data_IF_266712678921
#
_entry.id   IF_266712678921
#
_cell.length_a   1.000
_cell.length_b   1.000
_cell.length_c   1.000
_cell.angle_alpha   90.00
_cell.angle_beta   90.00
_cell.angle_gamma   90.00
#
_symmetry.space_group_name_H-M   'P 1'
#
loop_
_entity.id
_entity.type
_entity.pdbx_description
1 polymer ?
#
# COMPACT_ATOMS: atom_id res chain seq x y z
N UNK A 1 33.32 -56.13 31.21
CA UNK A 1 31.88 -55.77 31.33
C UNK A 1 31.33 -54.28 31.00
N UNK A 2 32.50 -53.97 30.21
CA UNK A 2 32.00 -52.15 30.10
C UNK A 2 31.77 -52.17 28.55
N UNK A 3 31.24 -52.92 27.43
CA UNK A 3 31.39 -52.26 26.28
C UNK A 3 29.82 -52.49 25.77
N UNK A 4 28.63 -52.56 26.64
CA UNK A 4 27.10 -52.50 26.26
C UNK A 4 26.63 -50.97 26.45
N UNK A 5 27.49 -50.12 27.78
CA UNK A 5 27.20 -49.27 27.52
C UNK A 5 26.51 -47.88 26.78
N UNK A 6 28.02 -47.84 25.40
CA UNK A 6 27.87 -46.78 25.12
C UNK A 6 27.29 -47.18 23.63
N UNK A 7 26.48 -48.12 23.51
CA UNK A 7 25.50 -48.32 22.37
C UNK A 7 24.38 -48.18 22.37
N UNK A 8 23.66 -47.80 23.60
CA UNK A 8 22.01 -47.40 24.01
C UNK A 8 22.23 -45.81 23.92
N UNK A 9 22.93 -45.42 24.35
CA UNK A 9 23.52 -44.02 24.33
C UNK A 9 23.21 -43.40 22.50
N UNK A 10 23.99 -43.81 22.09
CA UNK A 10 24.02 -43.38 20.50
C UNK A 10 22.84 -43.57 19.68
N UNK A 11 21.79 -44.54 20.21
CA UNK A 11 20.59 -45.13 19.03
C UNK A 11 19.70 -44.02 19.89
N UNK A 12 19.62 -43.53 21.31
CA UNK A 12 18.34 -42.57 21.60
C UNK A 12 18.97 -40.74 21.18
N UNK A 13 20.14 -40.85 20.90
CA UNK A 13 20.49 -39.59 20.13
C UNK A 13 19.91 -39.53 18.80
N UNK A 14 19.78 -40.69 17.76
CA UNK A 14 19.10 -40.56 16.76
C UNK A 14 17.96 -40.86 16.41
N UNK A 15 16.67 -40.91 17.55
CA UNK A 15 15.58 -40.64 17.04
C UNK A 15 15.22 -39.28 17.54
N UNK A 16 15.39 -38.06 18.43
CA UNK A 16 15.38 -37.30 18.27
C UNK A 16 15.75 -36.24 17.18
N UNK A 17 15.90 -36.37 16.05
CA UNK A 17 16.19 -35.11 15.14
C UNK A 17 14.68 -35.65 14.36
N UNK A 18 13.38 -34.71 15.19
CA UNK A 18 12.58 -34.07 14.47
C UNK A 18 13.25 -33.90 13.25
N UNK A 19 12.51 -33.83 12.31
CA UNK A 19 12.79 -33.60 10.83
C UNK A 19 11.93 -31.87 11.02
N UNK A 20 13.09 -30.56 10.77
CA UNK A 20 11.74 -29.38 10.85
C UNK A 20 11.30 -29.18 9.74
N UNK A 21 10.18 -29.88 9.77
CA UNK A 21 9.07 -29.55 8.03
C UNK A 21 9.45 -28.33 8.02
N UNK A 22 10.47 -28.16 6.20
CA UNK A 22 10.69 -26.84 5.84
C UNK A 22 9.27 -26.21 5.88
N UNK A 23 9.49 -25.15 6.72
CA UNK A 23 9.05 -24.17 6.84
C UNK A 23 9.13 -23.23 5.88
N UNK A 24 7.86 -22.50 4.56
CA UNK A 24 8.10 -21.52 3.37
C UNK A 24 7.19 -20.32 4.06
N UNK A 25 7.85 -19.33 4.44
CA UNK A 25 7.39 -18.29 5.22
C UNK A 25 7.46 -17.32 4.57
N UNK A 26 6.34 -16.11 4.40
CA UNK A 26 6.36 -15.16 4.01
C UNK A 26 5.64 -14.20 4.53
N UNK A 27 5.91 -12.58 4.45
CA UNK A 27 5.63 -11.32 5.74
C UNK A 27 5.55 -10.40 5.08
N UNK A 28 4.24 -9.88 5.09
CA UNK A 28 3.82 -8.57 5.27
C UNK A 28 3.47 -7.75 5.77
N UNK A 29 3.67 -6.08 6.27
CA UNK A 29 3.11 -5.31 7.23
C UNK A 29 2.47 -4.31 6.65
N UNK A 30 1.57 -3.44 7.77
CA UNK A 30 1.13 -2.56 7.20
C UNK A 30 0.84 -1.47 8.23
N UNK A 31 1.21 0.11 7.86
CA UNK A 31 0.27 1.01 8.81
C UNK A 31 -0.88 1.81 8.64
N UNK A 32 -1.42 1.67 9.58
CA UNK A 32 -2.64 2.85 10.02
C UNK A 32 -2.72 3.95 9.07
N UNK A 33 -3.61 4.97 8.76
CA UNK A 33 -3.42 6.20 8.36
C UNK A 33 -2.71 7.53 9.32
N UNK A 34 -2.51 6.87 10.46
CA UNK A 34 -2.19 7.19 11.93
C UNK A 34 -0.77 7.30 11.45
N UNK A 35 0.20 6.92 11.06
CA UNK A 35 1.33 6.27 10.93
C UNK A 35 1.98 7.46 10.13
N UNK A 36 2.80 8.26 10.70
CA UNK A 36 3.63 9.34 10.13
C UNK A 36 3.97 9.98 8.22
N UNK A 37 4.73 8.51 8.04
CA UNK A 37 4.66 8.59 6.82
C UNK A 37 3.12 8.37 5.91
N UNK A 38 2.60 7.64 6.28
CA UNK A 38 1.12 7.61 5.24
C UNK A 38 0.11 8.97 6.19
N UNK A 39 0.54 9.70 7.52
CA UNK A 39 -0.16 11.07 7.28
C UNK A 39 0.89 12.20 5.90
N UNK A 40 1.89 11.73 6.25
CA UNK A 40 2.44 12.75 4.84
C UNK A 40 2.17 12.49 3.31
N UNK A 41 1.80 11.58 3.38
CA UNK A 41 0.82 10.76 1.53
C UNK A 41 -0.34 11.19 2.20
N UNK A 42 -0.99 11.28 2.80
CA UNK A 42 -2.68 11.68 2.85
C UNK A 42 -2.69 12.70 2.66
N UNK A 43 -1.67 13.48 3.21
CA UNK A 43 -1.84 15.36 3.40
C UNK A 43 -1.29 15.72 1.91
N UNK A 44 -0.35 14.96 1.37
CA UNK A 44 0.00 15.36 -0.41
C UNK A 44 -1.09 15.11 -1.09
N UNK A 45 -1.59 13.97 -0.92
CA UNK A 45 -2.94 13.31 -2.01
C UNK A 45 -4.20 14.35 -1.90
N UNK A 46 -4.20 14.91 -0.57
CA UNK A 46 -4.88 15.81 -0.40
C UNK A 46 -4.92 17.04 -0.90
N UNK A 47 -3.62 17.55 -1.36
CA UNK A 47 -3.65 18.72 -2.03
C UNK A 47 -3.41 18.38 -3.48
N UNK A 48 -3.09 16.76 -4.07
CA UNK A 48 -3.15 16.76 -5.59
C UNK A 48 -5.35 16.84 -5.72
N UNK A 49 -6.04 15.92 -4.84
CA UNK A 49 -7.09 16.66 -5.05
C UNK A 49 -8.03 17.74 -4.96
N UNK A 50 -7.40 18.48 -4.16
CA UNK A 50 -7.65 19.85 -4.35
C UNK A 50 -7.45 20.85 -5.66
N UNK A 51 -6.36 20.85 -5.98
CA UNK A 51 -5.75 21.09 -7.02
C UNK A 51 -6.33 20.61 -8.26
N UNK A 52 -6.82 19.54 -8.33
CA UNK A 52 -7.39 18.91 -9.45
C UNK A 52 -8.63 18.86 -9.85
N UNK A 53 -9.32 18.90 -8.87
CA UNK A 53 -10.54 19.48 -8.08
C UNK A 53 -10.91 20.65 -8.73
N UNK A 54 -10.52 21.75 -8.75
CA UNK A 54 -10.50 23.25 -8.97
C UNK A 54 -10.01 23.22 -10.60
N UNK A 55 -8.67 22.62 -11.11
CA UNK A 55 -8.35 22.63 -12.26
C UNK A 55 -8.29 21.39 -12.55
N UNK A 56 -8.94 20.31 -13.68
CA UNK A 56 -8.47 18.99 -14.41
C UNK A 56 -7.43 18.91 -14.60
N UNK A 57 -6.46 20.10 -15.12
CA UNK A 57 -5.03 20.19 -15.81
C UNK A 57 -3.73 20.48 -15.03
N UNK A 58 -4.10 20.58 -13.51
CA UNK A 58 -3.07 20.98 -12.53
C UNK A 58 -1.85 19.68 -12.67
N UNK A 59 -0.70 20.34 -12.64
CA UNK A 59 0.10 19.38 -12.67
C UNK A 59 0.93 19.59 -11.22
N UNK A 60 0.98 18.60 -10.42
CA UNK A 60 1.50 18.38 -8.90
C UNK A 60 2.49 17.53 -9.07
N UNK A 61 3.68 17.60 -8.04
CA UNK A 61 4.38 16.98 -7.58
C UNK A 61 4.79 17.62 -6.26
N UNK A 62 4.12 17.65 -5.20
CA UNK A 62 4.32 17.93 -3.43
C UNK A 62 4.16 17.03 -3.13
N UNK A 63 5.68 17.24 -2.31
CA UNK A 63 5.85 16.47 -1.02
C UNK A 63 5.58 17.15 0.57
N UNK A 64 5.42 15.83 1.00
CA UNK A 64 5.41 16.27 2.97
C UNK A 64 6.23 15.92 3.53
N UNK A 65 6.69 16.15 4.20
CA UNK A 65 7.45 15.72 5.26
C UNK A 65 6.91 16.38 6.76
N UNK A 66 6.87 15.76 7.76
CA UNK A 66 6.13 15.88 9.10
C UNK A 66 7.17 15.38 9.94
N UNK A 67 7.84 16.36 10.72
CA UNK A 67 8.38 16.22 11.94
C UNK A 67 8.26 16.66 13.61
N UNK A 68 7.95 16.43 14.48
CA UNK A 68 7.20 17.21 15.90
C UNK A 68 5.90 17.34 15.28
N UNK A 69 5.50 18.72 15.48
CA UNK A 69 4.73 19.83 15.13
C UNK A 69 4.47 20.52 13.54
N UNK A 70 5.93 20.49 13.19
CA UNK A 70 5.81 20.87 11.71
C UNK A 70 5.41 19.81 10.69
N UNK A 71 5.14 20.86 9.64
CA UNK A 71 4.63 20.18 8.48
C UNK A 71 5.11 20.85 6.89
N UNK A 72 6.35 20.48 6.63
CA UNK A 72 6.43 21.07 5.05
C UNK A 72 6.16 20.53 3.94
N UNK A 73 6.00 21.45 3.28
CA UNK A 73 4.78 20.99 2.08
C UNK A 73 5.83 21.50 0.92
N UNK A 74 6.71 20.84 0.23
CA UNK A 74 7.76 21.34 -0.78
C UNK A 74 7.77 20.86 -1.93
N UNK A 75 8.33 20.83 -3.55
CA UNK A 75 7.93 20.55 -4.23
C UNK A 75 7.39 21.36 -5.95
N UNK A 76 6.55 21.15 -6.92
CA UNK A 76 6.09 21.67 -7.57
C UNK A 76 4.58 21.62 -7.90
N UNK A 77 4.24 22.93 -8.65
CA UNK A 77 2.88 23.25 -9.32
C UNK A 77 3.02 24.19 -9.84
N UNK A 78 1.88 23.41 -10.71
CA UNK A 78 1.51 24.48 -11.90
C UNK A 78 0.11 24.31 -12.14
N UNK A 79 -0.84 25.19 -11.63
CA UNK A 79 -2.53 25.58 -11.54
C UNK A 79 -2.80 26.38 -11.88
N UNK A 80 -4.35 26.54 -12.68
CA UNK A 80 -5.07 27.99 -11.95
C UNK A 80 -5.84 28.09 -11.04
N UNK A 81 -5.92 26.92 -10.30
CA UNK A 81 -6.16 27.16 -9.06
C UNK A 81 -5.11 28.26 -7.98
N UNK A 82 -5.43 29.18 -6.96
CA UNK A 82 -4.66 29.76 -6.08
C UNK A 82 -5.24 29.52 -5.04
N UNK A 83 -4.08 28.64 -4.35
CA UNK A 83 -4.14 28.44 -2.74
C UNK A 83 -2.97 29.46 -1.91
N UNK A 84 -3.78 29.60 -1.49
CA UNK A 84 -3.25 30.62 0.06
C UNK A 84 -2.34 29.90 1.04
N UNK A 85 -1.62 30.44 1.28
CA UNK A 85 -1.23 29.64 2.80
C UNK A 85 -2.02 29.12 3.63
N UNK A 86 -3.29 30.04 4.11
CA UNK A 86 -4.85 29.39 5.18
C UNK A 86 -5.17 28.43 4.30
N UNK A 87 -5.28 27.80 3.06
CA UNK A 87 -5.57 27.08 2.51
C UNK A 87 -5.18 25.64 2.76
N UNK A 88 -3.53 25.83 2.21
CA UNK A 88 -2.88 24.43 2.81
C UNK A 88 -2.94 24.56 4.36
N UNK A 89 -2.73 24.95 5.17
CA UNK A 89 -2.71 24.99 6.53
C UNK A 89 -4.67 24.43 7.25
N UNK A 90 -5.63 24.84 6.06
CA UNK A 90 -6.35 24.15 6.01
C UNK A 90 -6.29 22.75 5.85
N UNK A 91 -5.82 22.51 4.57
CA UNK A 91 -6.00 20.79 3.59
C UNK A 91 -5.08 20.07 5.07
N UNK A 92 -4.22 20.49 5.08
CA UNK A 92 -3.26 19.90 6.33
C UNK A 92 -4.32 19.59 7.55
N UNK A 93 -4.76 20.13 8.46
CA UNK A 93 -5.79 19.79 9.83
C UNK A 93 -6.67 19.27 9.28
N UNK A 94 -7.33 19.58 7.91
CA UNK A 94 -8.63 18.59 8.11
C UNK A 94 -7.87 17.19 7.43
N UNK A 95 -7.00 16.95 6.71
CA UNK A 95 -6.38 15.50 6.29
C UNK A 95 -6.26 14.72 8.00
N UNK A 96 -5.14 15.94 9.14
CA UNK A 96 -5.15 15.45 10.27
C UNK A 96 -6.57 14.59 10.80
N UNK A 97 -7.47 15.74 11.23
CA UNK A 97 -8.95 15.56 11.54
C UNK A 97 -9.32 14.22 11.03
N UNK A 98 -9.24 13.87 9.92
CA UNK A 98 -9.90 12.69 9.04
C UNK A 98 -9.32 11.42 9.31
N UNK A 99 -7.82 11.29 9.72
CA UNK A 99 -7.51 10.68 10.09
C UNK A 99 -7.50 10.10 11.62
N UNK A 100 -7.79 11.20 12.44
CA UNK A 100 -8.33 10.56 13.86
C UNK A 100 -7.09 11.26 14.51
N UNK A 101 -6.04 12.50 14.48
CA UNK A 101 -5.76 13.38 15.00
C UNK A 101 -6.95 14.66 15.40
N UNK A 102 -7.71 14.44 15.30
CA UNK A 102 -9.04 16.13 16.12
C UNK A 102 -9.13 16.86 17.17
N UNK A 103 -7.77 16.20 17.82
CA UNK A 103 -7.63 16.71 18.74
C UNK A 103 -8.81 16.42 20.67
N UNK A 104 -9.37 15.48 19.76
CA UNK A 104 -10.51 14.94 20.85
C UNK A 104 -10.64 13.50 21.79
N UNK A 105 -9.16 13.33 21.52
CA UNK A 105 -8.71 12.11 21.72
C UNK A 105 -7.91 12.20 22.95
N UNK A 106 -8.05 11.27 24.09
CA UNK A 106 -7.27 11.17 25.53
C UNK A 106 -5.63 11.28 25.83
N UNK A 107 -5.40 11.31 24.68
CA UNK A 107 -3.61 11.75 24.92
C UNK A 107 -3.28 13.09 24.92
N UNK A 108 -2.30 13.07 25.49
CA UNK A 108 -1.60 14.72 25.74
C UNK A 108 -1.50 15.31 24.58
N UNK A 109 -0.61 16.35 24.15
CA UNK A 109 0.09 17.24 23.43
C UNK A 109 1.23 17.15 23.03
N UNK A 110 2.14 16.25 24.36
CA UNK A 110 3.24 15.42 24.59
C UNK A 110 3.31 14.20 23.70
N UNK A 111 2.16 13.29 24.17
CA UNK A 111 1.87 12.04 23.76
C UNK A 111 1.54 11.92 21.96
N UNK A 112 0.97 13.06 21.89
CA UNK A 112 0.04 12.53 20.53
C UNK A 112 0.04 14.18 19.57
N UNK A 113 0.15 14.31 18.39
CA UNK A 113 -0.07 15.48 17.28
C UNK A 113 -1.38 15.78 18.12
N UNK A 114 -1.36 17.23 18.06
CA UNK A 114 -2.76 18.20 17.85
C UNK A 114 -2.75 19.00 17.06
N UNK A 115 -3.96 19.11 15.97
CA UNK A 115 -4.26 19.67 15.05
C UNK A 115 -4.09 21.73 15.16
N UNK A 116 -3.73 21.87 16.36
CA UNK A 116 -4.12 23.05 16.68
C UNK A 116 -2.51 23.69 16.69
N UNK A 117 -1.52 22.56 17.05
CA UNK A 117 -0.21 23.01 17.70
C UNK A 117 0.56 22.82 16.11
N UNK A 118 -0.01 22.39 15.08
CA UNK A 118 0.65 22.32 13.83
C UNK A 118 1.18 23.64 13.12
N UNK A 119 2.06 23.37 12.58
CA UNK A 119 2.81 24.92 12.41
C UNK A 119 3.07 24.38 10.73
N UNK A 120 2.29 24.95 9.91
CA UNK A 120 2.54 24.57 8.80
C UNK A 120 3.47 25.37 7.40
N UNK A 121 4.77 25.07 6.90
CA UNK A 121 5.91 25.54 5.92
C UNK A 121 5.61 25.34 4.50
N UNK A 122 5.04 26.27 3.47
CA UNK A 122 4.79 25.80 1.78
C UNK A 122 6.14 26.52 1.24
N UNK A 123 6.64 25.53 0.92
CA UNK A 123 8.11 25.75 0.05
C UNK A 123 7.68 25.22 -1.18
N UNK A 124 6.36 25.70 -2.43
CA UNK A 124 6.19 25.04 -3.35
C UNK A 124 6.54 26.06 -4.44
N UNK A 125 6.87 25.87 -5.86
CA UNK A 125 7.74 26.26 -6.78
C UNK A 125 6.75 26.18 -7.98
N UNK A 126 6.45 26.80 -8.50
CA UNK A 126 5.84 27.21 -10.12
C UNK A 126 6.88 25.88 -10.75
N UNK A 127 6.38 24.78 -11.40
CA UNK A 127 6.37 23.57 -12.33
C UNK A 127 7.70 24.26 -13.26
N UNK A 128 8.79 23.80 -13.78
CA UNK A 128 10.11 24.08 -14.58
C UNK A 128 8.89 24.07 -16.34
N UNK A 129 9.65 25.05 -16.93
CA UNK A 129 8.55 25.16 -18.17
C UNK A 129 9.18 23.63 -18.90
N UNK A 130 10.60 23.74 -18.95
CA UNK A 130 10.75 22.79 -19.96
C UNK A 130 10.15 21.10 -20.01
N UNK A 131 9.59 21.09 -18.30
CA UNK A 131 9.11 20.09 -18.25
C UNK A 131 8.07 19.76 -19.05
N UNK A 132 7.40 20.91 -19.17
CA UNK A 132 5.61 21.47 -19.35
C UNK A 132 5.79 21.12 -21.22
N UNK A 133 6.71 21.26 -22.01
CA UNK A 133 7.09 21.13 -23.11
C UNK A 133 7.20 19.66 -23.75
N UNK A 134 7.70 18.86 -22.31
CA UNK A 134 7.53 17.21 -23.00
C UNK A 134 6.19 16.67 -22.83
N UNK A 135 5.38 17.10 -21.77
CA UNK A 135 3.88 16.68 -21.81
C UNK A 135 3.05 17.13 -22.12
N UNK A 136 2.89 18.79 -22.22
CA UNK A 136 1.56 19.42 -23.22
C UNK A 136 1.92 19.08 -24.49
N UNK A 137 1.75 18.04 -24.98
CA UNK A 137 1.90 18.02 -26.69
C UNK A 137 1.37 18.87 -27.85
N UNK A 138 1.59 19.44 -28.61
CA UNK A 138 0.72 20.28 -29.69
C UNK A 138 -0.29 19.52 -30.09
N UNK A 139 -0.25 17.79 -30.33
CA UNK A 139 -0.91 16.76 -30.99
C UNK A 139 -1.99 16.39 -30.19
N UNK A 140 -2.11 17.00 -29.17
CA UNK A 140 -3.21 16.69 -27.70
C UNK A 140 -2.92 15.35 -27.06
N UNK A 141 -1.42 14.58 -27.36
CA UNK A 141 -1.03 13.83 -26.40
C UNK A 141 -0.95 14.09 -25.62
N UNK A 142 -0.46 13.42 -24.29
CA UNK A 142 0.14 13.60 -23.09
C UNK A 142 1.10 13.07 -23.10
N UNK A 143 2.43 13.53 -23.07
CA UNK A 143 4.22 12.55 -22.90
C UNK A 143 3.84 12.35 -21.20
N UNK A 144 5.01 11.20 -20.86
CA UNK A 144 5.26 10.95 -20.14
C UNK A 144 5.47 11.90 -19.12
N UNK A 145 5.16 12.22 -17.71
CA UNK A 145 6.16 13.26 -17.30
C UNK A 145 6.68 12.97 -16.00
N UNK A 146 7.75 11.83 -16.61
CA UNK A 146 9.05 11.27 -16.01
C UNK A 146 9.45 9.83 -17.08
N UNK A 147 10.23 9.60 -16.78
CA UNK A 147 11.22 7.94 -17.20
C UNK A 147 10.61 7.24 -16.09
N UNK A 148 10.50 6.24 -15.78
CA UNK A 148 10.42 5.44 -14.97
C UNK A 148 10.16 3.95 -15.17
N UNK A 149 9.85 2.98 -14.12
CA UNK A 149 9.51 1.61 -14.62
C UNK A 149 8.35 0.99 -13.38
N UNK A 150 7.32 0.78 -13.81
CA UNK A 150 6.26 0.52 -12.87
C UNK A 150 5.90 -0.88 -12.92
N UNK A 151 5.77 -1.46 -11.95
CA UNK A 151 5.17 -2.64 -11.68
C UNK A 151 3.72 -3.23 -11.28
N UNK A 152 3.37 -3.69 -12.01
CA UNK A 152 1.67 -4.02 -11.16
C UNK A 152 1.91 -5.87 -10.80
N UNK A 153 0.98 -6.16 -10.30
CA UNK A 153 1.14 -7.53 -9.78
C UNK A 153 -0.58 -8.55 -9.29
N UNK A 154 -0.53 -9.21 -9.52
CA UNK A 154 -2.03 -10.45 -9.08
C UNK A 154 -1.71 -11.62 -9.27
N UNK A 155 -2.57 -12.43 -8.12
CA UNK A 155 -2.12 -13.47 -7.67
C UNK A 155 -3.20 -14.18 -7.33
N UNK A 156 -3.59 -14.79 -7.20
CA UNK A 156 -4.93 -15.86 -7.06
C UNK A 156 -5.07 -16.52 -5.56
N UNK A 157 -4.05 -15.79 -4.54
CA UNK A 157 -4.08 -16.45 -3.76
C UNK A 157 -5.53 -15.55 -2.43
N UNK A 158 -5.83 -14.24 -3.00
CA UNK A 158 -7.01 -13.88 -2.21
C UNK A 158 -7.92 -13.29 -3.23
N UNK A 159 -9.08 -12.98 -3.00
CA UNK A 159 -10.20 -12.84 -3.48
C UNK A 159 -9.79 -11.25 -4.19
N UNK A 160 -8.94 -10.59 -3.52
CA UNK A 160 -8.53 -8.88 -4.07
C UNK A 160 -7.45 -9.37 -5.41
N UNK A 161 -7.19 -10.82 -5.83
CA UNK A 161 -6.28 -10.84 -6.56
C UNK A 161 -4.56 -10.45 -5.91
N UNK A 162 -4.58 -10.20 -4.66
CA UNK A 162 -3.22 -9.77 -3.92
C UNK A 162 -2.82 -10.78 -3.26
N UNK A 163 -1.50 -10.67 -2.86
CA UNK A 163 -0.49 -11.56 -1.81
C UNK A 163 -1.46 -11.81 -0.75
N UNK A 164 -1.72 -12.94 -0.17
CA UNK A 164 -2.26 -13.34 1.23
C UNK A 164 -1.80 -12.25 2.38
N UNK A 165 -0.66 -12.08 2.66
CA UNK A 165 0.05 -11.80 3.48
C UNK A 165 0.10 -10.34 3.63
N UNK A 166 -0.26 -9.49 2.67
CA UNK A 166 -0.70 -8.15 2.95
C UNK A 166 -2.09 -7.81 3.08
N UNK A 167 -2.95 -8.75 1.93
CA UNK A 167 -4.52 -8.33 2.67
C UNK A 167 -5.04 -8.75 4.23
N UNK A 168 -4.35 -9.79 4.87
CA UNK A 168 -4.75 -9.98 6.20
C UNK A 168 -3.86 -8.84 7.21
N UNK A 169 -2.95 -8.39 6.67
CA UNK A 169 -2.36 -7.40 7.48
C UNK A 169 -3.15 -6.32 7.38
N UNK A 170 -3.51 -5.87 6.03
CA UNK A 170 -4.75 -4.90 6.08
C UNK A 170 -5.78 -4.91 6.35
N UNK A 171 -6.53 -6.17 6.28
CA UNK A 171 -7.69 -6.13 7.14
C UNK A 171 -7.13 -6.12 8.89
N UNK A 172 -6.15 -6.77 9.49
CA UNK A 172 -6.43 -6.43 11.17
C UNK A 172 -5.87 -4.98 11.16
N UNK A 173 -4.88 -4.20 10.44
CA UNK A 173 -4.82 -2.91 10.47
C UNK A 173 -6.60 -1.81 10.46
N UNK A 174 -6.95 -2.39 9.06
CA UNK A 174 -8.17 -1.59 9.40
C UNK A 174 -9.17 -1.67 10.47
N UNK A 175 -9.56 -3.21 11.28
CA UNK A 175 -10.17 -3.65 12.09
C UNK A 175 -9.84 -2.30 13.00
N UNK A 176 -8.29 -3.00 13.39
CA UNK A 176 -7.64 -2.04 15.07
C UNK A 176 -7.87 -0.17 15.21
N UNK A 177 -7.53 0.57 13.68
CA UNK A 177 -7.85 1.70 13.36
C UNK A 177 -9.37 1.89 13.76
N UNK A 178 -10.28 1.49 13.23
CA UNK A 178 -11.79 1.72 13.18
C UNK A 178 -11.64 1.60 14.39
N UNK A 179 -11.24 0.18 15.32
CA UNK A 179 -12.13 0.18 16.68
C UNK A 179 -11.42 1.83 17.37
N UNK A 180 -10.28 2.18 17.03
CA UNK A 180 -9.39 3.22 17.86
C UNK A 180 -9.76 4.59 17.70
N UNK A 181 -10.34 4.82 16.58
CA UNK A 181 -11.24 5.89 15.65
C UNK A 181 -12.27 6.00 16.75
N UNK A 182 -13.30 4.84 17.13
CA UNK A 182 -14.60 4.79 17.86
C UNK A 182 -14.08 5.11 19.33
N UNK A 183 -12.72 4.64 20.14
CA UNK A 183 -12.71 4.58 21.46
C UNK A 183 -11.46 5.52 21.51
N UNK A 184 -11.31 6.34 21.08
CA UNK A 184 -10.14 7.29 21.15
C UNK A 184 -9.66 7.79 22.30
N UNK A 185 -10.68 7.86 23.72
CA UNK A 185 -10.72 7.63 25.07
C UNK A 185 -9.58 6.44 25.81
N UNK A 186 -9.40 5.49 24.75
CA UNK A 186 -8.33 4.76 25.50
C UNK A 186 -7.01 4.05 23.71
N UNK A 187 -7.33 3.78 22.92
CA UNK A 187 -7.04 4.00 21.57
C UNK A 187 -6.30 4.66 20.58
N UNK A 188 -4.98 5.47 20.64
CA UNK A 188 -4.47 6.27 19.55
C UNK A 188 -4.48 5.61 18.42
N UNK A 189 -4.37 6.02 16.80
CA UNK A 189 -4.54 5.85 15.43
C UNK A 189 -3.23 5.40 15.05
N UNK A 190 -1.72 5.38 15.19
CA UNK A 190 -0.50 5.15 14.53
C UNK A 190 -0.54 3.78 15.09
N UNK A 191 -1.18 2.57 14.22
CA UNK A 191 -1.12 1.49 14.64
C UNK A 191 0.14 0.63 13.51
N UNK A 192 0.53 -0.79 13.66
CA UNK A 192 1.33 -1.29 12.65
C UNK A 192 0.83 -2.29 13.27
N UNK A 193 0.76 -3.19 11.85
CA UNK A 193 0.16 -4.82 11.97
C UNK A 193 1.07 -5.84 10.70
N UNK A 194 1.26 -6.69 11.29
CA UNK A 194 2.37 -8.05 10.49
C UNK A 194 1.65 -8.82 10.37
N UNK A 195 1.58 -9.92 9.15
CA UNK A 195 1.03 -11.34 9.32
C UNK A 195 2.04 -11.62 8.30
N UNK A 196 2.43 -13.07 8.90
CA UNK A 196 3.44 -14.52 8.61
C UNK A 196 2.48 -15.03 7.97
N UNK A 197 2.41 -15.30 6.76
CA UNK A 197 1.75 -16.98 6.46
C UNK A 197 2.31 -17.50 5.95
N UNK A 198 2.39 -19.13 6.15
CA UNK A 198 2.81 -20.47 5.95
C UNK A 198 2.50 -21.05 4.65
N UNK A 199 3.29 -21.20 4.02
CA UNK A 199 3.08 -22.33 2.67
C UNK A 199 3.66 -23.34 2.56
N UNK A 200 4.39 -23.62 3.63
CA UNK A 200 5.19 -25.03 3.92
C UNK A 200 6.11 -25.47 3.28
N UNK A 201 5.69 -25.27 1.60
CA UNK A 201 6.82 -25.90 0.87
C UNK A 201 7.02 -24.80 -0.13
N UNK A 202 7.75 -24.54 -0.97
CA UNK A 202 7.76 -23.94 -2.21
C UNK A 202 7.03 -23.74 -2.94
N UNK A 203 6.64 -24.89 -3.44
CA UNK A 203 5.72 -25.02 -4.86
C UNK A 203 4.66 -24.85 -4.50
N UNK A 204 3.90 -24.57 -3.18
CA UNK A 204 2.80 -24.00 -2.14
C UNK A 204 2.34 -22.63 -2.47
N UNK A 205 3.86 -22.43 -2.60
CA UNK A 205 3.97 -20.47 -2.35
C UNK A 205 4.08 -20.34 -4.05
N UNK A 206 4.95 -21.13 -4.92
CA UNK A 206 4.75 -20.90 -6.48
C UNK A 206 3.41 -21.07 -6.90
N UNK A 207 2.46 -21.89 -6.45
CA UNK A 207 1.01 -21.78 -6.83
C UNK A 207 0.14 -21.32 -6.20
N UNK A 208 0.37 -20.15 -5.49
CA UNK A 208 -0.58 -19.48 -4.47
C UNK A 208 -1.45 -20.07 -3.22
N UNK A 209 -0.72 -21.08 -2.51
CA UNK A 209 -1.75 -21.93 -1.74
C UNK A 209 -1.14 -21.97 -0.20
N UNK A 210 -1.81 -20.23 0.29
CA UNK A 210 -1.51 -20.15 1.79
C UNK A 210 -2.10 -21.58 2.48
N UNK A 211 -1.44 -21.95 3.37
CA UNK A 211 -1.58 -23.16 4.35
C UNK A 211 -1.78 -22.24 5.73
N UNK A 212 -1.73 -21.77 6.01
CA UNK A 212 -2.13 -20.98 7.90
C UNK A 212 -1.24 -19.88 7.86
N UNK A 213 -1.71 -18.95 8.85
CA UNK A 213 -1.18 -17.46 9.33
C UNK A 213 -0.28 -18.10 10.35
N UNK A 214 0.76 -18.15 10.19
CA UNK A 214 1.92 -18.13 11.34
C UNK A 214 1.83 -17.57 12.37
N UNK A 215 2.81 -16.37 12.02
CA UNK A 215 2.28 -15.12 13.11
C UNK A 215 1.52 -13.69 12.96
N UNK A 216 1.28 -13.26 13.54
CA UNK A 216 0.97 -12.36 13.71
C UNK A 216 1.32 -11.10 14.92
N UNK A 217 1.84 -9.97 14.33
CA UNK A 217 2.49 -8.95 15.19
C UNK A 217 0.94 -7.94 15.02
N UNK A 218 0.62 -6.88 15.96
CA UNK A 218 0.42 -5.73 16.56
C UNK A 218 0.18 -5.06 17.49
N UNK A 219 1.02 -3.71 16.77
CA UNK A 219 1.03 -2.30 17.78
C UNK A 219 0.18 -1.38 17.60
N UNK A 220 -0.45 -1.05 19.04
CA UNK A 220 -1.05 0.08 18.65
C UNK A 220 -0.78 0.72 19.94
N UNK A 221 -1.48 2.13 20.31
CA UNK A 221 -0.61 3.56 21.08
C UNK A 221 -2.08 2.86 21.98
N UNK A 222 -2.05 2.97 23.38
CA UNK A 222 -2.41 3.26 24.58
C UNK A 222 -2.74 4.37 25.39
N UNK A 223 -3.88 4.83 25.87
CA UNK A 223 -3.73 5.61 26.89
C UNK A 223 -2.59 5.37 28.05
N UNK A 224 -2.30 6.71 28.95
CA UNK A 224 -1.07 6.38 29.73
C UNK A 224 -1.79 4.95 30.98
N UNK A 225 -3.15 5.52 30.93
CA UNK A 225 -4.08 4.90 32.50
C UNK A 225 -3.82 3.32 32.24
N UNK A 226 -4.25 2.50 30.91
CA UNK A 226 -4.62 1.42 30.71
C UNK A 226 -3.74 0.64 30.83
N UNK A 227 -4.03 -0.61 31.57
CA UNK A 227 -3.09 -2.05 31.77
C UNK A 227 -2.95 -2.42 30.56
N UNK A 228 -1.50 -3.23 30.33
CA UNK A 228 -1.08 -3.63 29.26
C UNK A 228 -1.83 -5.16 28.86
N UNK A 229 -2.37 -5.45 30.12
CA UNK A 229 -2.85 -6.80 30.01
C UNK A 229 -4.62 -6.96 29.15
N UNK A 230 -5.28 -5.78 29.70
CA UNK A 230 -6.69 -5.01 28.91
C UNK A 230 -5.96 -4.56 27.56
N UNK A 231 -4.89 -4.05 27.62
CA UNK A 231 -4.66 -3.76 25.60
C UNK A 231 -4.68 -4.80 24.92
N UNK A 232 -4.44 -6.29 25.19
CA UNK A 232 -3.94 -7.33 24.84
C UNK A 232 -5.04 -8.00 24.61
N UNK A 233 -6.08 -8.02 25.85
CA UNK A 233 -7.46 -8.60 25.85
C UNK A 233 -8.26 -8.27 24.60
N UNK A 234 -8.34 -6.66 24.59
CA UNK A 234 -8.99 -6.08 23.29
C UNK A 234 -8.54 -6.48 22.18
N UNK A 235 -7.17 -6.19 21.63
CA UNK A 235 -7.08 -6.07 20.62
C UNK A 235 -6.53 -7.56 20.10
N UNK A 236 -6.72 -8.52 20.84
CA UNK A 236 -6.90 -10.10 20.68
C UNK A 236 -8.17 -10.74 19.99
N UNK A 237 -9.27 -9.90 21.21
CA UNK A 237 -10.63 -10.04 20.59
C UNK A 237 -10.91 -9.40 19.62
N UNK A 238 -10.39 -8.18 18.93
CA UNK A 238 -10.59 -7.25 17.37
C UNK A 238 -9.79 -8.39 16.48
N UNK A 239 -8.46 -9.23 16.90
CA UNK A 239 -7.72 -10.37 15.46
C UNK A 239 -8.59 -10.99 15.68
N UNK A 240 -9.63 -11.81 16.74
CA UNK A 240 -10.35 -13.08 16.47
C UNK A 240 -11.83 -12.35 15.60
N UNK A 241 -12.28 -11.60 15.71
CA UNK A 241 -13.28 -10.83 14.50
C UNK A 241 -12.92 -10.26 13.53
N UNK A 242 -11.33 -9.98 12.83
CA UNK A 242 -11.12 -9.38 11.87
C UNK A 242 -11.76 -10.06 10.38
N UNK A 243 -12.46 -10.82 10.54
CA UNK A 243 -12.59 -11.87 9.41
C UNK A 243 -11.58 -12.60 9.29
N UNK A 244 -10.59 -12.87 9.26
CA UNK A 244 -9.21 -13.54 8.70
C UNK A 244 -10.29 -14.84 8.33
N UNK A 245 -9.51 -15.80 7.35
CA UNK A 245 -9.66 -16.88 6.97
C UNK A 245 -9.48 -18.29 8.09
N UNK A 246 -10.87 -18.10 8.61
CA UNK A 246 -10.94 -20.07 9.54
C UNK A 246 -10.22 -21.22 9.43
N UNK A 247 -9.88 -21.18 8.05
CA UNK A 247 -8.85 -22.15 7.31
C UNK A 247 -7.34 -22.40 7.35
N UNK A 248 -6.93 -20.66 7.43
CA UNK A 248 -5.67 -20.19 7.76
C UNK A 248 -5.47 -19.90 9.29
N UNK A 249 -6.59 -19.55 10.04
CA UNK A 249 -6.52 -18.76 11.28
C UNK A 249 -6.90 -19.48 11.99
N UNK A 250 -6.07 -20.15 13.33
CA UNK A 250 -6.51 -20.95 14.50
C UNK A 250 -5.67 -19.71 15.69
N UNK A 251 -6.76 -19.65 16.83
CA UNK A 251 -6.06 -18.96 17.95
C UNK A 251 -5.22 -19.64 18.47
N UNK A 252 -4.86 -21.33 18.86
CA UNK A 252 -4.63 -21.82 19.81
C UNK A 252 -2.86 -22.30 18.82
N UNK A 253 -2.59 -21.93 17.61
CA UNK A 253 -1.51 -22.58 17.19
C UNK A 253 -0.76 -20.95 16.03
N UNK A 254 -1.59 -19.91 15.88
CA UNK A 254 -1.01 -18.72 15.75
C UNK A 254 -0.33 -18.29 16.45
N UNK A 255 1.07 -17.83 16.23
CA UNK A 255 1.34 -17.25 17.20
C UNK A 255 1.10 -15.38 17.05
N UNK A 256 0.76 -14.92 17.97
CA UNK A 256 0.35 -13.74 18.32
C UNK A 256 1.09 -12.43 19.41
N UNK A 257 1.57 -11.32 18.73
CA UNK A 257 2.30 -10.42 19.57
C UNK A 257 1.62 -9.40 19.62
N UNK A 258 1.59 -8.97 20.67
CA UNK A 258 0.43 -7.80 20.73
C UNK A 258 1.22 -6.56 21.90
N UNK A 259 1.63 -5.42 21.34
CA UNK A 259 2.84 -4.58 21.95
C UNK A 259 3.65 -4.91 22.96
N UNK A 260 4.68 -5.64 21.76
CA UNK A 260 5.64 -6.97 22.61
C UNK A 260 6.39 -5.91 23.60
N UNK A 261 6.92 -5.54 23.51
CA UNK A 261 7.79 -4.14 24.22
C UNK A 261 7.03 -3.60 25.70
N UNK A 262 5.95 -3.65 25.59
CA UNK A 262 4.96 -3.29 26.97
C UNK A 262 3.96 -2.09 26.09
N UNK A 263 3.50 -0.83 27.19
CA UNK A 263 2.67 -0.16 26.60
C UNK A 263 3.26 0.83 25.64
N UNK A 264 2.32 0.64 24.78
CA UNK A 264 3.27 2.28 23.42
C UNK A 264 1.85 3.33 23.42
N UNK A 265 2.40 4.39 24.26
CA UNK A 265 2.10 5.59 24.38
C UNK A 265 2.13 6.76 23.83
N UNK A 266 3.30 7.10 23.60
CA UNK A 266 3.83 8.24 22.40
C UNK A 266 4.36 7.85 21.17
N UNK A 267 3.20 8.61 20.10
CA UNK A 267 3.09 8.23 18.93
C UNK A 267 2.54 9.40 18.20
N UNK A 268 2.71 9.56 17.04
CA UNK A 268 2.72 10.45 15.78
C UNK A 268 3.68 10.94 15.65
N UNK A 269 3.73 12.24 14.65
CA UNK A 269 4.77 12.90 13.84
C UNK A 269 5.81 13.54 15.38
N UNK A 270 4.99 13.15 16.50
CA UNK A 270 6.05 14.18 17.79
C UNK A 270 7.67 13.26 18.38
N UNK A 271 6.57 12.02 17.99
CA UNK A 271 8.13 10.87 18.44
C UNK A 271 8.24 10.27 17.03
N UNK A 272 8.04 10.67 15.82
CA UNK A 272 8.53 9.71 14.62
C UNK A 272 8.46 10.63 13.41
N UNK A 273 9.24 10.91 12.51
CA UNK A 273 9.06 11.73 11.30
C UNK A 273 8.51 11.02 10.22
N UNK A 274 8.08 11.64 9.32
CA UNK A 274 7.03 10.82 8.43
C UNK A 274 7.53 11.82 7.01
N UNK A 275 7.36 11.23 5.68
CA UNK A 275 7.87 11.61 4.53
C UNK A 275 6.74 10.91 3.78
N UNK A 276 6.61 11.86 2.40
CA UNK A 276 5.91 10.99 1.17
C UNK A 276 6.67 10.34 0.33
N UNK A 277 6.09 8.57 0.17
CA UNK A 277 6.64 8.12 -0.59
C UNK A 277 7.58 6.94 0.05
N UNK A 278 7.84 6.86 1.71
CA UNK A 278 7.97 5.88 2.48
C UNK A 278 7.62 4.71 3.09
N UNK A 279 6.27 4.64 2.11
CA UNK A 279 5.67 3.29 2.21
C UNK A 279 4.94 2.63 1.36
N UNK A 280 5.75 2.74 0.29
CA UNK A 280 5.59 2.32 -0.90
C UNK A 280 5.21 0.56 -0.75
N UNK A 281 5.82 -0.19 -0.19
CA UNK A 281 5.55 -1.71 0.34
C UNK A 281 4.09 -1.92 0.01
N UNK A 282 4.07 -1.12 1.67
CA UNK A 282 2.65 -1.06 2.28
C UNK A 282 1.64 -0.43 0.96
N UNK A 283 1.45 0.03 0.55
CA UNK A 283 0.89 0.94 -0.77
C UNK A 283 1.04 -0.36 -1.75
N UNK A 284 1.27 -0.76 -1.77
CA UNK A 284 1.67 -2.01 -3.22
C UNK A 284 1.42 -3.34 -3.02
N UNK A 285 2.24 -4.37 -3.31
CA UNK A 285 2.19 -5.72 -2.77
C UNK A 285 2.60 -6.13 -1.71
N UNK A 286 3.16 -5.53 -0.51
CA UNK A 286 3.87 -6.18 0.68
C UNK A 286 4.97 -6.65 0.25
N UNK A 287 6.03 -6.22 -0.28
CA UNK A 287 7.03 -7.38 -0.74
C UNK A 287 7.06 -8.40 -1.67
N UNK A 288 6.14 -8.84 -2.00
CA UNK A 288 5.81 -10.38 -2.89
C UNK A 288 6.30 -10.02 -3.89
N UNK A 289 6.06 -8.81 -4.59
CA UNK A 289 6.41 -8.58 -5.84
C UNK A 289 7.66 -6.79 -5.88
N UNK A 290 8.05 -6.95 -7.50
CA UNK A 290 9.10 -5.93 -7.62
C UNK A 290 7.94 -4.58 -7.19
N UNK A 291 8.64 -3.36 -7.05
CA UNK A 291 8.05 -2.04 -7.23
C UNK A 291 8.92 -1.68 -7.97
N UNK A 292 8.28 0.01 -8.77
CA UNK A 292 8.89 0.83 -9.27
C UNK A 292 9.36 1.90 -7.96
N UNK A 293 10.93 2.79 -8.24
CA UNK A 293 11.32 3.58 -7.72
C UNK A 293 10.61 4.97 -6.80
N UNK A 294 9.28 5.35 -7.48
CA UNK A 294 8.82 6.67 -7.39
C UNK A 294 7.82 6.53 -6.63
N UNK A 295 7.59 7.59 -5.60
CA UNK A 295 6.30 8.00 -5.16
C UNK A 295 5.25 7.32 -5.90
N UNK A 296 4.04 7.14 -5.64
CA UNK A 296 2.46 7.22 -6.23
C UNK A 296 1.92 8.46 -5.20
N UNK A 297 1.81 8.72 -4.17
CA UNK A 297 1.04 9.95 -3.56
C UNK A 297 2.01 11.23 -3.78
N UNK A 298 1.57 12.42 -3.42
CA UNK A 298 1.83 13.34 -4.13
C UNK A 298 1.54 13.98 -5.60
N UNK A 299 1.31 12.87 -6.48
CA UNK A 299 2.10 12.89 -7.86
C UNK A 299 0.34 13.68 -8.54
N UNK A 300 0.27 14.61 -9.81
CA UNK A 300 -1.08 14.30 -10.15
C UNK A 300 -0.80 13.18 -11.49
N UNK A 301 -1.97 12.74 -12.34
CA UNK A 301 -2.15 11.31 -13.10
C UNK A 301 -1.23 11.43 -14.55
N UNK A 302 -0.60 12.63 -14.93
CA UNK A 302 0.55 12.71 -15.61
C UNK A 302 1.84 12.08 -15.00
N UNK A 303 2.39 11.78 -14.03
CA UNK A 303 3.27 11.25 -13.65
C UNK A 303 2.80 9.91 -13.47
N UNK A 304 3.41 9.20 -14.59
CA UNK A 304 3.84 7.38 -14.72
C UNK A 304 3.80 6.70 -13.18
N UNK A 305 4.71 6.87 -12.44
CA UNK A 305 4.53 6.32 -11.07
C UNK A 305 3.41 5.95 -10.56
N UNK A 306 2.34 6.94 -10.66
CA UNK A 306 1.40 6.46 -10.16
C UNK A 306 0.32 6.07 -11.18
N UNK A 307 -0.09 6.67 -12.47
CA UNK A 307 -1.07 6.67 -13.61
C UNK A 307 -0.38 4.97 -14.23
N UNK A 308 1.23 4.53 -14.21
CA UNK A 308 1.80 3.53 -15.01
C UNK A 308 1.50 2.29 -14.04
N UNK A 309 1.55 2.07 -12.30
CA UNK A 309 1.97 1.70 -11.64
C UNK A 309 -0.01 1.04 -11.89
N UNK A 310 -1.30 1.89 -11.47
CA UNK A 310 -2.79 1.15 -11.87
C UNK A 310 -2.66 0.56 -13.15
N UNK A 311 -1.91 1.19 -14.42
CA UNK A 311 -2.18 0.43 -15.66
C UNK A 311 -1.63 -1.17 -15.63
N UNK A 312 -0.62 -0.89 -15.26
CA UNK A 312 0.37 -2.24 -14.90
C UNK A 312 -0.50 -2.91 -13.58
N UNK A 313 -1.05 -2.65 -13.09
CA UNK A 313 -1.65 -3.48 -11.98
C UNK A 313 -3.40 -3.89 -12.35
N UNK A 314 -4.24 -3.26 -13.47
CA UNK A 314 -5.42 -3.71 -14.08
C UNK A 314 -5.09 -4.90 -15.27
N UNK A 315 -3.87 -4.60 -15.93
CA UNK A 315 -3.33 -5.87 -16.64
C UNK A 315 -3.05 -7.11 -15.93
N UNK A 316 -2.35 -6.99 -15.08
CA UNK A 316 -1.61 -8.35 -14.23
C UNK A 316 -3.47 -8.84 -13.29
N UNK A 317 -4.06 -8.07 -13.02
CA UNK A 317 -5.32 -8.55 -12.29
C UNK A 317 -6.35 -9.40 -13.74
N UNK A 318 -6.29 -8.82 -14.59
CA UNK A 318 -6.94 -9.47 -15.87
C UNK A 318 -6.50 -10.34 -16.23
N UNK A 319 -5.17 -11.23 -16.44
CA UNK A 319 -4.27 -12.24 -16.60
C UNK A 319 -5.07 -13.07 -15.78
N UNK A 320 -4.20 -12.78 -14.47
CA UNK A 320 -5.36 -13.99 -13.63
C UNK A 320 -6.43 -14.20 -13.68
N UNK A 321 -7.09 -13.35 -13.61
CA UNK A 321 -8.67 -13.62 -13.37
C UNK A 321 -9.39 -14.09 -14.42
N UNK A 322 -8.60 -14.10 -16.19
CA UNK A 322 -8.81 -14.76 -16.99
C UNK A 322 -8.56 -15.56 -16.95
N UNK A 323 -7.36 -16.47 -15.89
CA UNK A 323 -6.97 -17.70 -15.84
C UNK A 323 -5.44 -18.25 -16.71
N UNK A 324 -5.29 -17.26 -17.30
CA UNK A 324 -4.31 -17.43 -17.98
C UNK A 324 -2.55 -17.80 -17.17
N UNK A 325 -2.97 -16.70 -15.35
CA UNK A 325 -1.79 -17.76 -15.02
C UNK A 325 -2.24 -17.89 -13.52
N UNK A 326 -1.56 -17.82 -12.72
CA UNK A 326 -1.88 -18.19 -11.17
C UNK A 326 -1.19 -16.44 -10.70
N UNK A 327 -0.30 -16.52 -10.58
CA UNK A 327 0.25 -15.15 -10.76
C UNK A 327 0.78 -14.23 -11.89
N UNK A 328 0.72 -13.15 -11.70
CA UNK A 328 1.33 -11.86 -13.32
C UNK A 328 1.83 -10.76 -12.70
N UNK A 329 3.63 -10.82 -12.62
CA UNK A 329 3.97 -9.42 -12.46
C UNK A 329 4.16 -8.89 -14.08
N UNK A 330 3.64 -7.72 -14.22
CA UNK A 330 3.40 -6.57 -15.37
C UNK A 330 4.51 -5.39 -15.25
N UNK A 331 5.97 -5.31 -15.96
CA UNK A 331 6.35 -3.65 -15.88
C UNK A 331 5.72 -2.84 -17.27
N UNK A 332 6.47 -1.89 -16.97
CA UNK A 332 6.16 -0.80 -17.92
C UNK A 332 6.99 0.09 -17.59
N UNK A 333 7.38 0.46 -18.64
CA UNK A 333 8.67 1.25 -18.80
C UNK A 333 8.08 2.46 -19.55
N UNK A 334 8.60 3.92 -19.42
CA UNK A 334 8.60 5.10 -20.06
C UNK A 334 9.63 6.19 -20.19
N UNK A 335 9.89 6.96 -21.37
CA UNK A 335 10.67 8.09 -20.98
C UNK A 335 9.94 9.43 -21.31
N UNK A 336 10.15 10.37 -20.55
CA UNK A 336 9.96 11.44 -20.45
C UNK A 336 9.72 12.27 -21.64
N UNK A 337 8.59 13.00 -21.99
CA UNK A 337 7.87 13.78 -22.82
C UNK A 337 7.63 12.53 -23.87
N UNK A 338 7.97 10.74 -23.44
CA UNK A 338 7.31 9.84 -24.73
C UNK A 338 5.78 9.70 -24.20
N UNK A 339 4.83 9.50 -25.17
CA UNK A 339 3.51 9.03 -24.87
C UNK A 339 3.28 7.64 -25.00
N UNK A 340 4.15 6.60 -25.90
CA UNK A 340 3.89 5.44 -25.82
C UNK A 340 5.18 4.79 -24.93
N UNK A 341 4.37 3.70 -24.24
CA UNK A 341 6.08 2.62 -23.32
C UNK A 341 7.19 2.45 -24.14
N UNK A 342 8.12 2.75 -23.12
CA UNK A 342 9.20 1.94 -24.31
C UNK A 342 9.33 0.44 -23.88
N UNK A 343 8.88 -0.10 -23.21
CA UNK A 343 8.94 -1.56 -23.61
C UNK A 343 7.25 -2.23 -22.26
N UNK A 344 6.90 -2.94 -22.52
CA UNK A 344 5.86 -3.67 -21.66
C UNK A 344 6.42 -5.36 -21.52
N UNK A 345 6.94 -5.79 -20.65
CA UNK A 345 6.62 -7.49 -20.17
C UNK A 345 6.01 -7.92 -19.12
N UNK A 346 5.01 -8.87 -19.51
CA UNK A 346 4.79 -9.99 -18.89
C UNK A 346 5.94 -11.19 -18.18
N UNK A 347 5.83 -11.18 -16.51
CA UNK A 347 6.53 -12.32 -16.29
C UNK A 347 5.28 -13.16 -15.31
N UNK A 348 4.81 -14.22 -15.93
CA UNK A 348 4.02 -15.06 -14.77
C UNK A 348 4.34 -16.15 -13.53
N UNK A 349 5.85 -15.82 -13.71
CA UNK A 349 6.70 -16.67 -12.37
C UNK A 349 6.01 -17.74 -12.91
N UNK A 350 6.52 -18.81 -14.30
CA UNK A 350 6.06 -20.11 -14.93
C UNK A 350 5.01 -20.60 -14.40
N UNK A 351 4.14 -19.74 -14.14
CA UNK A 351 2.39 -20.15 -13.71
C UNK A 351 1.38 -20.23 -14.44
N UNK A 352 1.88 -19.56 -15.88
CA UNK A 352 1.04 -19.55 -16.88
C UNK A 352 0.44 -21.17 -17.35
N UNK A 353 -0.67 -21.20 -17.84
CA UNK A 353 -1.52 -22.27 -18.05
C UNK A 353 -1.68 -22.37 -19.95
N UNK A 354 -1.84 -21.14 -20.55
CA UNK A 354 -2.09 -21.33 -22.41
C UNK A 354 -0.96 -20.81 -22.88
N UNK A 355 -0.53 -19.29 -22.82
CA UNK A 355 0.18 -18.54 -23.30
C UNK A 355 1.55 -18.89 -22.34
N UNK A 356 2.53 -18.08 -23.12
CA UNK A 356 3.77 -17.82 -22.18
C UNK A 356 4.17 -16.52 -22.44
N UNK A 357 4.97 -16.15 -21.42
CA UNK A 357 5.12 -14.69 -21.17
C UNK A 357 5.39 -13.73 -22.08
N UNK A 358 6.44 -14.25 -23.46
CA UNK A 358 6.49 -13.73 -24.30
C UNK A 358 5.45 -13.12 -25.35
N UNK A 359 4.33 -13.75 -25.54
CA UNK A 359 2.68 -14.20 -26.13
C UNK A 359 2.06 -13.24 -25.26
N UNK A 360 2.00 -13.23 -24.12
CA UNK A 360 1.54 -12.82 -23.07
C UNK A 360 1.80 -11.22 -23.23
N UNK A 361 2.93 -10.70 -23.15
CA UNK A 361 3.63 -9.25 -23.39
C UNK A 361 3.09 -9.03 -24.74
N UNK A 362 3.50 -9.21 -25.63
CA UNK A 362 3.14 -8.97 -27.25
C UNK A 362 1.68 -8.77 -27.09
N UNK A 363 0.66 -9.34 -26.37
CA UNK A 363 -0.78 -9.64 -27.01
C UNK A 363 -1.11 -7.66 -25.67
N UNK A 364 -0.54 -7.88 -24.73
CA UNK A 364 -0.72 -6.36 -24.23
C UNK A 364 -0.21 -5.34 -24.92
N UNK A 365 0.99 -5.10 -25.41
CA UNK A 365 1.52 -4.17 -26.10
C UNK A 365 0.56 -3.62 -27.45
N UNK A 366 -0.04 -4.77 -28.07
CA UNK A 366 -0.39 -4.44 -29.54
C UNK A 366 -2.72 -3.99 -29.15
N UNK A 367 -2.67 -4.47 -27.72
CA UNK A 367 -4.24 -4.36 -27.55
C UNK A 367 -4.46 -3.16 -26.76
N UNK A 368 -3.55 -2.63 -25.75
CA UNK A 368 -3.73 -1.46 -24.77
C UNK A 368 -2.63 -0.45 -25.46
N UNK A 369 -3.25 0.57 -25.36
CA UNK A 369 -2.37 2.29 -25.71
C UNK A 369 -1.02 2.62 -24.58
N UNK A 370 -1.84 2.24 -23.97
CA UNK A 370 -1.17 2.49 -22.16
C UNK A 370 -0.50 3.78 -22.12
N UNK A 371 -0.69 4.44 -22.58
CA UNK A 371 -0.40 5.89 -22.78
C UNK A 371 -0.92 6.87 -22.01
N UNK A 372 -0.33 7.80 -21.44
CA UNK A 372 -0.70 8.68 -20.14
C UNK A 372 -2.09 9.37 -20.39
N UNK A 373 -2.52 9.51 -21.43
CA UNK A 373 -4.16 10.25 -21.99
C UNK A 373 -4.52 8.45 -21.61
N UNK A 374 -4.71 7.38 -22.19
CA UNK A 374 -5.44 6.34 -22.40
C UNK A 374 -5.67 5.97 -20.61
N UNK A 375 -4.74 5.75 -20.16
CA UNK A 375 -4.61 5.44 -18.90
C UNK A 375 -5.77 6.61 -17.84
N UNK A 376 -5.33 7.84 -17.75
CA UNK A 376 -6.21 8.89 -17.20
C UNK A 376 -7.64 9.12 -17.99
N UNK A 377 -7.93 8.54 -18.86
CA UNK A 377 -9.20 8.55 -19.77
C UNK A 377 -9.99 7.26 -18.93
N UNK A 378 -9.21 6.17 -19.12
CA UNK A 378 -9.71 4.64 -19.11
C UNK A 378 -10.00 4.36 -16.88
N UNK A 379 -9.74 5.47 -16.12
CA UNK A 379 -9.67 5.03 -15.09
C UNK A 379 -9.88 6.76 -14.57
N UNK A 380 -10.27 7.56 -15.61
CA UNK A 380 -10.78 9.03 -14.76
C UNK A 380 -10.42 10.01 -13.99
N UNK A 381 -8.82 9.57 -13.93
CA UNK A 381 -7.84 10.19 -12.99
C UNK A 381 -7.64 11.82 -12.83
N UNK A 382 -8.48 12.03 -13.86
CA UNK A 382 -8.49 13.48 -13.75
C UNK A 382 -9.41 14.42 -13.53
N UNK A 383 -10.64 13.43 -12.89
CA UNK A 383 -12.15 13.37 -12.01
C UNK A 383 -12.28 13.27 -10.79
N UNK A 384 -11.04 12.93 -9.83
CA UNK A 384 -11.47 12.59 -8.89
C UNK A 384 -12.80 13.11 -7.91
N UNK A 385 -12.79 12.32 -7.38
CA UNK A 385 -14.49 12.68 -6.58
C UNK A 385 -14.92 11.68 -5.53
N UNK A 386 -15.87 12.24 -4.26
CA UNK A 386 -16.29 11.31 -3.32
C UNK A 386 -17.09 10.13 -4.23
N UNK A 387 -18.08 10.38 -4.89
CA UNK A 387 -18.50 9.65 -5.55
C UNK A 387 -17.76 8.28 -6.49
N UNK A 388 -16.51 8.48 -6.47
CA UNK A 388 -15.74 7.94 -7.86
C UNK A 388 -14.73 7.43 -6.95
N UNK A 389 -13.28 8.18 -6.54
CA UNK A 389 -12.29 8.25 -5.39
C UNK A 389 -11.72 9.75 -5.15
N UNK A 390 -10.64 9.72 -3.94
CA UNK A 390 -10.19 10.95 -3.95
C UNK A 390 -9.09 9.97 -3.63
N UNK A 391 -7.75 10.70 -4.10
CA UNK A 391 -6.05 10.42 -4.23
C UNK A 391 -6.29 10.28 -2.49
N UNK A 392 -6.67 11.06 -1.78
CA UNK A 392 -6.22 10.97 -0.05
C UNK A 392 -6.74 9.69 0.28
N UNK A 393 -7.64 9.25 -0.20
CA UNK A 393 -8.28 8.23 0.46
C UNK A 393 -8.01 6.83 -0.18
N UNK A 394 -7.05 6.63 -1.75
CA UNK A 394 -6.00 5.91 -1.83
C UNK A 394 -5.26 5.69 -0.99
N UNK A 395 -3.85 6.50 -0.89
CA UNK A 395 -3.25 6.65 0.06
C UNK A 395 -3.53 6.34 1.43
N UNK A 396 -4.43 6.53 1.96
CA UNK A 396 -5.10 6.06 3.75
C UNK A 396 -5.02 4.71 3.12
N UNK A 397 -5.62 3.86 2.71
CA UNK A 397 -5.61 2.35 2.12
C UNK A 397 -5.37 1.70 1.03
N UNK A 398 -4.11 2.39 0.81
CA UNK A 398 -3.31 1.58 -0.16
C UNK A 398 -3.41 2.31 -1.91
N UNK A 399 -2.39 1.79 -2.58
CA UNK A 399 -2.75 2.32 -3.99
C UNK A 399 -3.34 1.13 -4.90
N UNK A 400 -3.45 0.00 -4.20
CA UNK A 400 -4.16 -0.98 -5.02
C UNK A 400 -4.75 -2.14 -4.52
N UNK A 401 -5.68 -3.10 -4.52
CA UNK A 401 -6.40 -4.03 -4.07
C UNK A 401 -7.39 -3.36 -3.45
N UNK A 402 -8.48 -2.48 -3.48
CA UNK A 402 -9.21 -2.12 -3.15
C UNK A 402 -10.34 -2.13 -4.23
N UNK A 403 -11.05 -3.02 -4.22
CA UNK A 403 -12.54 -3.16 -5.37
C UNK A 403 -13.28 -1.93 -6.00
N UNK A 404 -13.66 -1.07 -5.61
CA UNK A 404 -13.96 0.62 -5.57
C UNK A 404 -13.11 0.97 -6.05
N UNK A 405 -11.90 1.10 -6.41
CA UNK A 405 -10.85 1.81 -7.31
C UNK A 405 -11.26 1.74 -8.94
N UNK A 406 -11.13 2.75 -9.76
CA UNK A 406 -11.25 2.54 -11.44
C UNK A 406 -10.19 0.74 -11.64
N UNK A 407 -9.15 1.19 -11.69
CA UNK A 407 -8.20 0.35 -12.16
C UNK A 407 -8.23 -1.40 -11.30
N UNK A 408 -9.20 -1.45 -10.71
CA UNK A 408 -9.29 -2.67 -9.67
C UNK A 408 -10.61 -3.37 -10.52
N UNK A 409 -11.31 -3.05 -11.33
CA UNK A 409 -12.01 -3.35 -12.16
C UNK A 409 -11.77 -3.92 -13.36
N UNK A 410 -12.57 -5.53 -13.31
CA UNK A 410 -12.48 -6.69 -14.56
C UNK A 410 -13.66 -6.28 -15.61
N UNK A 411 -13.19 -4.39 -16.46
CA UNK A 411 -14.00 -4.65 -17.21
C UNK A 411 -13.99 -4.64 -18.78
N UNK A 412 -12.48 -5.34 -19.19
CA UNK A 412 -12.25 -5.75 -20.01
C UNK A 412 -11.91 -7.24 -20.12
N UNK A 413 -12.29 -7.89 -19.56
CA UNK A 413 -11.82 -9.36 -19.27
C UNK A 413 -12.00 -10.02 -20.82
N UNK A 414 -13.10 -9.69 -21.20
CA UNK A 414 -13.28 -10.84 -22.67
C UNK A 414 -12.22 -10.62 -23.62
N UNK A 415 -11.47 -9.26 -23.63
CA UNK A 415 -10.37 -9.43 -24.35
C UNK A 415 -8.95 -10.31 -24.13
N UNK A 416 -9.05 -10.33 -23.11
CA UNK A 416 -7.81 -11.87 -22.63
C UNK A 416 -8.69 -13.14 -22.61
N UNK A 417 -9.90 -13.82 -22.55
CA UNK A 417 -10.50 -14.61 -23.56
C UNK A 417 -10.32 -15.34 -24.92
N UNK A 418 -10.09 -13.90 -25.75
CA UNK A 418 -9.77 -13.79 -26.73
C UNK A 418 -8.57 -14.20 -27.55
N UNK A 419 -7.26 -14.43 -26.74
CA UNK A 419 -6.07 -14.25 -27.20
C UNK A 419 -5.70 -15.57 -27.89
#
# INVERSE_FOLDING_TARGET
MENNASKACGKQRMENKMEKKSQYLFTSEVVSPGHPDKCADIIADSIVDRLIIEDSNSRVASEVFVAGKHVVIGGEVKSNAKLSQNDYEKIVKDALAKIGYDGKSAFTKEQALHPDDVQVQVLLNQQSPDISQGVDQTTGEIGAGDQGIMFGFASNEAAEFMPAAIVYARRLCDTVYNYALKNNDKFGVDIKTQVTVDYVTKENFENGLPQKIHTIVVSAPCVEGMKIEEVRTIIQELIDNSGLPSKLYDKNSTIIHINPTGRYVNHSSLHDSGLTGRKLIVDSFGGYAPIGGGAQSSKDYTKVDRSGLYAARWIAKHIVAAGLAKKAVVQISYAIGVARPTSVSVDTMGSYTKFDDDKLSQFVMDTFPLTPRWITEKFALDKPSEKTFLYADVAARGQVGQSDYPWEKLDELAKFDNI
#
